data_IF_378357155606
#
_entry.id   IF_378357155606
#
_cell.length_a   1.000
_cell.length_b   1.000
_cell.length_c   1.000
_cell.angle_alpha   90.00
_cell.angle_beta   90.00
_cell.angle_gamma   90.00
#
_symmetry.space_group_name_H-M   'P 1'
#
loop_
_entity.id
_entity.type
_entity.pdbx_description
1 polymer ?
#
# COMPACT_ATOMS: atom_id res chain seq x y z
N UNK A 1 -10.67 -5.54 7.54
CA UNK A 1 -10.82 -4.56 7.01
C UNK A 1 -11.99 -3.57 6.83
N UNK A 2 -11.26 -2.42 7.45
CA UNK A 2 -12.61 -1.21 7.18
C UNK A 2 -12.94 -0.52 6.42
N UNK A 3 -13.89 -0.10 5.56
CA UNK A 3 -14.63 0.25 4.85
C UNK A 3 -15.55 1.47 5.36
N UNK A 4 -15.52 2.58 4.57
CA UNK A 4 -16.70 3.98 4.78
C UNK A 4 -15.93 4.82 3.70
N UNK A 5 -17.35 5.60 3.54
CA UNK A 5 -17.68 7.08 2.78
C UNK A 5 -17.04 8.10 3.24
N UNK A 6 -15.65 8.61 2.72
CA UNK A 6 -15.65 10.18 3.23
C UNK A 6 -16.48 10.94 3.52
N UNK A 7 -16.72 11.97 4.01
CA UNK A 7 -17.51 13.79 3.74
C UNK A 7 -17.56 13.67 2.28
N UNK A 8 -16.45 14.07 1.73
CA UNK A 8 -16.53 14.39 0.21
C UNK A 8 -16.92 13.41 -1.14
N UNK A 9 -18.33 13.63 -1.47
CA UNK A 9 -18.87 12.96 -2.03
C UNK A 9 -18.30 11.92 -3.26
N UNK A 10 -18.57 10.62 -3.59
CA UNK A 10 -17.95 9.96 -4.16
C UNK A 10 -16.97 9.35 -4.28
N UNK A 11 -16.06 9.22 -2.42
CA UNK A 11 -14.70 8.77 -2.32
C UNK A 11 -15.40 7.82 -1.04
N UNK A 12 -14.22 7.21 -0.20
CA UNK A 12 -14.08 6.11 0.51
C UNK A 12 -13.13 5.75 1.36
N UNK A 13 -12.73 5.54 2.38
CA UNK A 13 -11.39 5.24 3.08
C UNK A 13 -11.80 3.67 3.06
N UNK A 14 -10.88 3.24 2.97
CA UNK A 14 -10.42 1.38 3.06
C UNK A 14 -8.94 1.26 3.61
N UNK A 15 -9.28 0.13 5.12
CA UNK A 15 -7.84 0.12 5.74
C UNK A 15 -8.10 -1.16 5.92
N UNK A 16 -6.68 -1.30 5.25
CA UNK A 16 -6.40 -3.24 5.82
C UNK A 16 -5.29 -3.50 5.94
N UNK A 17 -4.75 -4.05 7.05
CA UNK A 17 -3.76 -5.03 7.65
C UNK A 17 -3.41 -5.67 5.84
N UNK A 18 -2.22 -5.71 5.39
CA UNK A 18 -1.24 -6.34 4.41
C UNK A 18 -0.56 -7.35 5.42
N UNK A 19 -0.62 -8.69 5.42
CA UNK A 19 0.27 -9.80 5.75
C UNK A 19 1.52 -10.01 4.73
N UNK A 20 2.59 -9.97 4.90
CA UNK A 20 3.83 -10.26 3.73
C UNK A 20 5.09 -11.63 4.60
N UNK A 21 4.56 -12.91 4.13
CA UNK A 21 5.49 -13.78 4.60
C UNK A 21 7.12 -13.54 3.48
N UNK A 22 8.21 -14.15 4.16
CA UNK A 22 9.42 -14.29 3.77
C UNK A 22 9.01 -14.51 2.01
N UNK A 23 10.20 -13.26 1.18
CA UNK A 23 9.99 -13.52 0.06
C UNK A 23 8.62 -13.16 -0.76
N UNK A 24 7.68 -13.06 -0.19
CA UNK A 24 6.11 -11.97 -0.68
C UNK A 24 6.20 -10.85 -1.31
N UNK A 25 5.70 -11.18 -2.19
CA UNK A 25 5.66 -9.29 -2.85
C UNK A 25 4.22 -9.17 -3.64
N UNK A 26 3.88 -8.04 -3.73
CA UNK A 26 2.62 -7.64 -4.67
C UNK A 26 3.04 -6.94 -5.53
N UNK A 27 2.95 -7.26 -7.06
CA UNK A 27 3.33 -6.53 -8.46
C UNK A 27 3.12 -5.28 -8.40
N UNK A 28 3.14 -4.72 -9.82
CA UNK A 28 3.34 -3.00 -9.90
C UNK A 28 2.39 -2.94 -10.23
N UNK A 29 1.38 -2.01 -9.64
CA UNK A 29 -0.37 -1.70 -9.52
C UNK A 29 -0.04 -0.07 -9.19
N UNK A 30 -1.92 0.55 -9.34
CA UNK A 30 -1.99 1.98 -9.25
C UNK A 30 -3.17 1.49 -8.35
N UNK A 31 -3.40 2.97 -7.19
CA UNK A 31 -4.80 3.10 -7.09
C UNK A 31 -5.30 3.99 -7.55
N UNK A 32 -7.05 4.23 -7.64
CA UNK A 32 -7.84 5.67 -8.00
C UNK A 32 -8.10 6.66 -6.74
N UNK A 33 -6.64 6.57 -6.37
CA UNK A 33 -6.51 7.49 -4.67
C UNK A 33 -5.29 7.50 -4.19
N UNK A 34 -5.10 8.29 -2.70
CA UNK A 34 -3.71 8.12 -2.20
C UNK A 34 -3.73 6.95 -1.35
N UNK A 35 -2.84 6.25 -1.02
CA UNK A 35 -2.57 5.38 -0.35
C UNK A 35 -1.52 5.87 1.06
N UNK A 36 -1.84 5.96 1.94
CA UNK A 36 -0.61 5.77 3.29
C UNK A 36 -0.55 4.01 3.49
N UNK A 37 0.60 3.95 3.59
CA UNK A 37 1.18 2.30 4.48
C UNK A 37 2.01 2.64 5.81
N UNK A 38 1.58 2.13 6.45
CA UNK A 38 2.60 2.31 7.39
C UNK A 38 3.52 0.94 8.12
N UNK A 39 4.83 0.46 7.82
CA UNK A 39 4.77 -0.85 8.59
C UNK A 39 4.28 -1.06 10.60
N UNK A 40 3.49 -2.48 10.00
CA UNK A 40 3.41 -2.58 11.64
C UNK A 40 4.96 -3.86 12.55
N UNK A 41 4.85 -4.39 11.46
CA UNK A 41 6.04 -5.70 11.83
C UNK A 41 7.15 -5.88 10.50
N UNK A 42 8.26 -6.13 10.65
CA UNK A 42 9.08 -6.53 9.95
C UNK A 42 9.59 -5.47 9.17
N UNK A 43 10.10 -5.28 7.78
CA UNK A 43 10.87 -4.32 7.09
C UNK A 43 10.01 -4.80 5.23
N UNK A 44 9.85 -3.79 5.16
CA UNK A 44 9.43 -3.82 3.45
C UNK A 44 9.64 -3.18 2.46
N UNK A 45 10.40 -3.58 1.11
CA UNK A 45 11.11 -3.06 0.69
C UNK A 45 9.90 -2.64 -0.68
N UNK A 46 9.68 -0.85 -0.85
CA UNK A 46 8.68 -0.59 -1.84
C UNK A 46 9.70 0.20 -3.35
N UNK A 47 8.51 -0.74 -4.45
CA UNK A 47 9.66 -0.15 -5.58
C UNK A 47 8.73 0.64 -6.42
N UNK A 48 9.55 1.57 -6.81
CA UNK A 48 8.59 2.97 -8.16
C UNK A 48 9.31 2.93 -9.08
N UNK A 49 8.10 3.12 -9.87
CA UNK A 49 9.01 3.29 -11.64
C UNK A 49 9.95 4.43 -11.93
N UNK A 50 11.12 3.99 -12.71
CA UNK A 50 12.09 5.10 -12.25
C UNK A 50 12.97 5.42 -11.18
N UNK A 51 12.38 4.65 -10.46
CA UNK A 51 13.53 4.85 -9.11
C UNK A 51 14.19 4.29 -8.34
N UNK A 52 14.94 4.00 -7.52
CA UNK A 52 15.65 3.45 -6.31
C UNK A 52 14.29 2.70 -5.60
N UNK A 53 14.81 1.68 -4.68
CA UNK A 53 13.78 1.05 -3.88
C UNK A 53 14.11 1.54 -2.94
N UNK A 54 12.80 2.11 -2.06
CA UNK A 54 12.84 2.34 -0.66
C UNK A 54 12.37 1.75 0.69
N UNK A 55 13.29 1.29 1.64
CA UNK A 55 12.84 0.57 2.12
C UNK A 55 12.40 0.91 3.72
N UNK A 56 11.28 0.19 4.04
CA UNK A 56 10.43 1.12 5.70
C UNK A 56 10.68 -0.36 6.59
N UNK A 57 10.86 0.07 7.76
CA UNK A 57 10.82 -1.14 9.23
C UNK A 57 9.45 -0.39 9.84
N UNK A 58 9.23 -1.48 10.38
CA UNK A 58 7.95 -1.31 11.63
C UNK A 58 8.22 0.20 12.67
N UNK A 59 7.18 0.55 12.07
CA UNK A 59 7.57 1.83 12.87
C UNK A 59 7.21 3.39 11.72
N UNK A 60 7.76 2.96 10.86
CA UNK A 60 7.74 4.23 9.38
C UNK A 60 6.52 4.09 8.28
N UNK A 61 6.26 4.81 7.69
CA UNK A 61 5.44 5.62 6.86
C UNK A 61 5.68 5.57 5.15
N UNK A 62 4.93 5.81 4.60
CA UNK A 62 5.09 5.96 3.42
C UNK A 62 3.56 6.67 2.82
N UNK A 63 3.87 7.83 1.86
CA UNK A 63 2.72 8.55 1.51
C UNK A 63 2.88 8.31 -0.23
N UNK A 64 1.81 7.86 -0.86
CA UNK A 64 1.87 6.99 -2.27
C UNK A 64 0.59 8.23 -2.91
N UNK A 65 0.71 8.50 -3.96
CA UNK A 65 0.27 9.99 -4.66
C UNK A 65 -0.84 9.36 -5.47
N UNK A 66 -2.14 9.65 -5.83
CA UNK A 66 -3.02 8.62 -6.62
C UNK A 66 -2.17 8.41 -7.87
N UNK A 67 -2.54 7.03 -8.67
CA UNK A 67 -2.34 6.84 -10.19
C UNK A 67 -0.93 6.36 -9.86
N UNK A 68 0.05 6.77 -9.01
CA UNK A 68 1.67 6.07 -8.73
C UNK A 68 1.72 4.87 -8.75
N UNK A 69 2.57 4.47 -9.67
CA UNK A 69 3.17 2.98 -9.81
C UNK A 69 4.14 2.26 -8.91
N UNK A 70 3.67 1.54 -8.33
CA UNK A 70 4.24 0.88 -7.17
C UNK A 70 4.23 -0.81 -6.87
N UNK A 71 5.35 -1.52 -6.32
CA UNK A 71 5.23 -2.72 -5.57
C UNK A 71 5.49 -2.80 -4.74
N UNK A 72 5.02 -3.61 -3.81
CA UNK A 72 5.86 -4.13 -2.31
C UNK A 72 6.20 -5.67 -2.05
N UNK A 73 7.09 -5.46 -1.51
CA UNK A 73 8.06 -6.67 -0.96
C UNK A 73 8.64 -6.69 0.35
N UNK A 74 8.48 -8.35 0.96
CA UNK A 74 9.15 -8.64 1.80
C UNK A 74 10.22 -9.11 1.11
N UNK A 75 11.48 -8.70 1.33
CA UNK A 75 13.02 -8.89 0.74
C UNK A 75 13.54 -9.64 2.05
N UNK A 76 12.70 -9.30 3.22
CA UNK A 76 13.65 -10.38 4.33
C UNK A 76 13.41 -11.91 4.37
N UNK A 77 13.73 -12.36 5.52
CA UNK A 77 13.74 -14.04 6.04
C UNK A 77 12.72 -14.07 6.88
N UNK A 78 11.93 -13.05 7.54
CA UNK A 78 10.82 -13.28 8.51
C UNK A 78 9.74 -12.42 8.14
N UNK A 79 8.61 -12.76 8.75
CA UNK A 79 6.98 -12.12 8.79
C UNK A 79 7.17 -10.35 8.46
N UNK A 80 6.25 -9.51 7.70
CA UNK A 80 6.43 -8.30 7.46
C UNK A 80 4.63 -8.13 7.20
N UNK A 81 4.60 -7.05 8.01
CA UNK A 81 3.30 -6.44 8.11
C UNK A 81 3.06 -5.01 7.76
N UNK A 82 2.03 -4.43 7.08
CA UNK A 82 1.71 -3.13 7.21
C UNK A 82 -0.13 -2.73 7.60
N UNK A 83 -0.24 -1.82 7.67
CA UNK A 83 -1.41 -0.78 7.70
C UNK A 83 -1.95 -0.08 6.08
N UNK A 84 -2.26 -0.50 5.65
CA UNK A 84 -2.43 -0.03 4.35
C UNK A 84 -4.17 0.88 4.29
N UNK A 85 -3.87 2.24 4.29
CA UNK A 85 -4.65 2.91 4.32
C UNK A 85 -5.38 4.01 2.99
N UNK A 86 -6.23 3.36 2.19
CA UNK A 86 -6.42 3.91 0.58
C UNK A 86 -7.58 4.96 1.44
N UNK A 87 -7.23 5.92 0.45
CA UNK A 87 -8.33 7.34 0.90
C UNK A 87 -8.40 7.22 -1.24
N UNK A 88 -9.86 6.66 -1.61
CA UNK A 88 -9.88 6.58 -2.98
C UNK A 88 -11.11 6.70 -3.73
N UNK A 89 -11.53 6.88 -5.14
CA UNK A 89 -12.73 6.67 -5.66
C UNK A 89 -13.92 5.57 -4.91
N UNK A 90 -15.09 6.31 -4.79
CA UNK A 90 -16.03 4.75 -4.48
C UNK A 90 -16.57 4.38 -5.77
N UNK A 91 -16.71 2.75 -5.50
CA UNK A 91 -17.03 1.64 -6.60
C UNK A 91 -15.84 1.74 -7.86
N UNK A 92 -15.03 2.42 -7.77
CA UNK A 92 -13.34 1.48 -8.77
C UNK A 92 -13.18 1.05 -8.07
N UNK A 93 -12.27 -0.20 -8.90
CA UNK A 93 -11.59 -1.01 -8.34
C UNK A 93 -10.68 -0.51 -7.43
N UNK A 94 -10.21 -1.47 -6.27
CA UNK A 94 -8.89 -0.56 -5.03
C UNK A 94 -7.48 -0.54 -6.15
N UNK A 95 -7.41 -1.41 -6.95
CA UNK A 95 -6.06 -1.43 -7.86
C UNK A 95 -6.31 -1.70 -8.94
N UNK A 96 -5.65 -1.23 -9.76
CA UNK A 96 -4.95 -1.34 -11.47
C UNK A 96 -3.86 -2.08 -11.55
N UNK A 97 -3.37 -2.95 -12.08
CA UNK A 97 -2.52 -3.85 -12.72
C UNK A 97 -1.38 -2.93 -13.55
N UNK A 98 -0.03 -2.64 -13.59
CA UNK A 98 0.17 -2.16 -14.86
C UNK A 98 1.35 -3.54 -15.07
#
# INVERSE_FOLDING_TARGET
>A
MLRSDLEQPGREVIQVRVDFAPGASFGMHTHPGVEVAYVLEGSLEYQFEGKPPVTLKAGESLFIPAGTPHAARNAGNANAAELATYLVEKGKPLLSLK
#
